data_IF_710480962377
#
_entry.id   IF_710480962377
#
_cell.length_a   1.000
_cell.length_b   1.000
_cell.length_c   1.000
_cell.angle_alpha   90.00
_cell.angle_beta   90.00
_cell.angle_gamma   90.00
#
_symmetry.space_group_name_H-M   'P 1'
#
loop_
_entity.id
_entity.type
_entity.pdbx_description
1 polymer ?
#
# COMPACT_ATOMS: atom_id res chain seq x y z
N UNK A 1 4.34 -7.01 4.87
CA UNK A 1 3.45 -7.94 5.02
C UNK A 1 1.92 -7.84 5.24
N UNK A 2 1.53 -6.85 5.93
CA UNK A 2 0.67 -6.26 6.63
C UNK A 2 -0.85 -7.07 5.31
N UNK A 3 -1.06 -5.89 4.05
CA UNK A 3 -1.88 -6.36 3.11
C UNK A 3 -1.95 -7.69 2.80
N UNK A 4 -1.08 -8.58 3.04
CA UNK A 4 -1.15 -10.08 3.05
C UNK A 4 -1.82 -10.52 3.65
N UNK A 5 -1.64 -10.55 5.04
CA UNK A 5 -2.17 -11.10 6.19
C UNK A 5 -3.43 -10.61 6.21
N UNK A 6 -3.69 -9.05 5.45
CA UNK A 6 -5.24 -9.08 5.66
C UNK A 6 -5.92 -9.50 4.43
N UNK A 7 -5.86 -9.27 3.49
CA UNK A 7 -6.28 -9.81 2.15
C UNK A 7 -6.55 -11.54 1.81
N UNK A 8 -5.20 -12.21 1.92
CA UNK A 8 -5.17 -13.49 1.74
C UNK A 8 -6.67 -14.37 2.62
N UNK A 9 -6.69 -14.10 3.88
CA UNK A 9 -6.98 -14.86 4.59
C UNK A 9 -8.58 -14.81 4.25
N UNK A 10 -9.03 -13.19 3.99
CA UNK A 10 -10.01 -13.21 3.45
C UNK A 10 -10.71 -13.74 1.79
N UNK A 11 -9.66 -13.65 1.25
CA UNK A 11 -9.77 -14.31 -0.29
C UNK A 11 -10.44 -15.80 -0.24
N UNK A 12 -9.43 -15.93 0.45
CA UNK A 12 -8.93 -17.81 0.33
C UNK A 12 -9.99 -18.60 1.50
N UNK A 13 -10.52 -17.38 2.35
CA UNK A 13 -11.85 -18.49 3.31
C UNK A 13 -12.94 -17.51 2.30
N UNK A 14 -12.94 -17.33 1.36
CA UNK A 14 -14.95 -16.68 0.52
C UNK A 14 -15.15 -15.84 1.64
N UNK A 15 -14.93 -15.31 2.86
CA UNK A 15 -15.08 -14.17 3.50
C UNK A 15 -15.82 -12.96 2.72
N UNK A 16 -14.46 -12.40 2.04
CA UNK A 16 -15.59 -11.39 0.97
C UNK A 16 -16.83 -11.57 0.26
N UNK A 17 -16.72 -12.71 0.21
CA UNK A 17 -18.05 -13.75 -0.47
C UNK A 17 -19.35 -13.14 0.33
N UNK A 18 -19.24 -13.84 1.31
CA UNK A 18 -20.33 -14.17 2.48
C UNK A 18 -20.65 -12.35 2.96
N UNK A 19 -19.87 -11.50 3.03
CA UNK A 19 -19.63 -9.70 3.33
C UNK A 19 -20.18 -9.28 2.01
N UNK A 20 -20.22 -9.55 0.89
CA UNK A 20 -20.42 -8.81 -0.10
C UNK A 20 -22.01 -9.31 -0.59
N UNK A 21 -22.44 -10.45 0.06
CA UNK A 21 -24.42 -10.93 0.05
C UNK A 21 -25.03 -10.13 1.03
N UNK A 22 -24.39 -9.63 2.07
CA UNK A 22 -24.77 -8.78 3.38
C UNK A 22 -25.75 -7.88 2.26
N UNK A 23 -26.90 -7.01 3.08
CA UNK A 23 -27.63 -6.17 2.31
C UNK A 23 -26.69 -4.66 2.48
N UNK A 24 -25.69 -4.48 3.02
CA UNK A 24 -24.83 -3.69 3.35
C UNK A 24 -24.47 -3.06 1.72
N UNK A 25 -24.15 -1.93 1.79
CA UNK A 25 -23.28 -1.31 0.77
C UNK A 25 -22.07 -1.40 0.75
N UNK A 26 -21.67 -2.44 -0.48
CA UNK A 26 -20.47 -3.28 -0.49
C UNK A 26 -19.20 -2.20 -1.19
N UNK A 27 -19.32 -1.18 -1.60
CA UNK A 27 -18.50 -0.07 -1.66
C UNK A 27 -17.86 0.29 0.05
N UNK A 28 -18.99 0.32 0.79
CA UNK A 28 -18.40 0.76 2.08
C UNK A 28 -18.01 -0.35 2.56
N UNK A 29 -18.11 -1.43 2.58
CA UNK A 29 -17.60 -2.21 3.22
C UNK A 29 -16.17 -2.46 2.46
N UNK A 30 -15.61 -2.13 1.53
CA UNK A 30 -14.25 -2.31 0.53
C UNK A 30 -13.45 -1.27 1.26
N UNK A 31 -14.05 0.01 1.20
CA UNK A 31 -13.80 1.24 1.83
C UNK A 31 -13.27 1.15 3.17
N UNK A 32 -13.96 0.05 4.34
CA UNK A 32 -13.67 -0.03 5.81
C UNK A 32 -12.44 -0.55 5.97
N UNK A 33 -12.40 -1.91 4.57
CA UNK A 33 -11.34 -2.66 4.74
C UNK A 33 -9.90 -2.29 4.23
N UNK A 34 -10.21 -1.19 3.11
CA UNK A 34 -8.75 -0.58 2.86
C UNK A 34 -8.38 0.34 3.95
N UNK A 35 -9.44 1.02 4.31
CA UNK A 35 -9.06 2.23 5.71
C UNK A 35 -8.41 1.89 6.69
N UNK A 36 -9.35 0.30 7.21
CA UNK A 36 -8.24 0.23 8.33
C UNK A 36 -6.91 -0.42 8.19
N UNK A 37 -6.37 -1.13 6.99
CA UNK A 37 -5.22 -1.75 6.50
C UNK A 37 -4.08 -0.14 6.54
N UNK A 38 -4.98 0.84 5.69
CA UNK A 38 -3.73 1.99 5.94
C UNK A 38 -3.81 2.47 6.92
N UNK A 39 -4.88 2.59 7.86
CA UNK A 39 -4.69 3.32 9.19
C UNK A 39 -3.84 2.58 10.10
N UNK A 40 -3.67 1.10 10.20
CA UNK A 40 -2.47 0.41 10.40
C UNK A 40 -0.99 0.51 10.05
N UNK A 41 -0.88 0.97 8.91
CA UNK A 41 0.61 0.72 8.70
C UNK A 41 0.54 2.17 8.45
N UNK A 42 -0.38 3.41 8.92
CA UNK A 42 0.29 4.62 9.84
C UNK A 42 0.43 4.86 10.69
N UNK A 43 -0.27 4.21 11.59
CA UNK A 43 0.37 4.05 12.51
C UNK A 43 1.70 3.65 13.41
N UNK A 44 1.98 2.40 12.24
CA UNK A 44 3.32 1.74 12.08
C UNK A 44 4.24 3.21 11.80
N UNK A 45 3.99 3.46 11.02
CA UNK A 45 5.20 4.67 10.50
C UNK A 45 5.43 5.83 11.26
N UNK A 46 4.22 6.30 11.99
CA UNK A 46 4.54 7.44 12.79
C UNK A 46 5.05 7.14 14.19
N UNK A 47 4.99 5.81 14.65
CA UNK A 47 5.66 5.00 15.41
C UNK A 47 7.13 5.48 15.58
N UNK A 48 7.49 4.54 13.93
CA UNK A 48 8.82 4.33 13.68
C UNK A 48 9.44 5.68 13.67
N UNK A 49 8.80 6.87 12.66
CA UNK A 49 9.21 8.04 12.87
C UNK A 49 9.92 9.23 13.92
N UNK A 50 8.16 8.81 15.25
CA UNK A 50 9.14 9.19 16.35
C UNK A 50 9.95 8.71 17.06
N UNK A 51 10.42 7.15 16.77
CA UNK A 51 11.59 6.47 17.61
C UNK A 51 12.16 6.59 16.66
N UNK A 52 12.80 7.19 15.51
CA UNK A 52 13.60 7.86 14.53
C UNK A 52 14.58 9.17 15.34
N UNK A 53 13.10 9.95 15.22
CA UNK A 53 13.49 11.28 15.12
C UNK A 53 13.92 11.58 16.86
N UNK A 54 13.33 10.92 17.78
CA UNK A 54 14.05 11.27 18.98
C UNK A 54 15.49 10.28 19.15
N UNK A 55 15.95 9.51 18.54
CA UNK A 55 17.42 9.21 18.55
C UNK A 55 18.11 9.68 17.66
N UNK A 56 17.56 10.61 16.83
CA UNK A 56 18.19 11.22 15.98
C UNK A 56 18.40 12.60 16.15
N UNK A 57 17.52 13.59 17.42
CA UNK A 57 18.09 14.33 17.55
C UNK A 57 18.94 14.19 19.04
N UNK A 58 18.61 12.94 19.51
CA UNK A 58 19.70 12.91 20.37
C UNK A 58 21.31 12.90 20.03
N UNK A 59 21.86 12.27 19.15
CA UNK A 59 23.18 11.57 18.24
C UNK A 59 23.54 12.60 17.00
N UNK A 60 22.87 12.88 16.84
CA UNK A 60 22.98 13.98 15.02
C UNK A 60 23.04 15.21 14.95
N UNK A 61 23.33 15.94 14.29
CA UNK A 61 23.28 17.45 14.61
C UNK A 61 22.13 17.78 13.13
N UNK A 62 21.58 18.94 13.47
CA UNK A 62 20.31 19.44 12.94
C UNK A 62 20.41 19.51 11.67
N UNK A 63 21.76 19.16 10.42
CA UNK A 63 21.77 19.37 9.43
C UNK A 63 21.56 18.49 8.42
N UNK A 64 22.06 17.03 9.51
CA UNK A 64 21.36 15.49 8.87
C UNK A 64 20.13 15.23 9.53
N UNK A 65 19.14 15.81 9.65
CA UNK A 65 17.75 15.79 9.71
C UNK A 65 17.23 15.65 8.88
N UNK A 66 17.48 17.14 7.81
CA UNK A 66 17.09 17.03 6.63
C UNK A 66 17.08 15.78 5.89
N UNK A 67 18.32 15.09 5.70
CA UNK A 67 18.51 14.24 5.11
C UNK A 67 18.06 13.25 4.98
N UNK A 68 18.11 13.08 6.49
CA UNK A 68 17.23 11.66 6.90
C UNK A 68 15.45 11.57 7.03
N UNK A 69 15.12 13.14 7.18
CA UNK A 69 13.16 12.97 6.16
C UNK A 69 13.29 12.74 4.78
N UNK A 70 14.40 13.23 3.96
CA UNK A 70 14.32 12.84 2.45
C UNK A 70 14.68 11.37 2.23
N UNK A 71 15.08 10.77 3.01
CA UNK A 71 15.75 9.22 2.74
C UNK A 71 14.27 8.59 3.10
N UNK A 72 13.77 8.76 4.72
CA UNK A 72 12.26 8.07 5.14
C UNK A 72 11.17 8.60 3.93
N UNK A 73 11.38 9.46 3.46
CA UNK A 73 10.41 9.60 2.85
C UNK A 73 9.42 8.37 1.44
N UNK A 74 10.44 8.41 0.43
CA UNK A 74 10.42 6.85 -0.30
C UNK A 74 10.05 6.08 0.26
N UNK A 75 10.64 5.68 1.68
CA UNK A 75 10.19 4.16 2.03
C UNK A 75 8.81 4.41 2.18
N UNK A 76 8.35 5.44 3.38
CA UNK A 76 6.69 5.52 3.72
C UNK A 76 6.21 5.25 2.15
N UNK A 77 6.01 6.26 0.99
CA UNK A 77 5.29 5.85 0.40
C UNK A 77 5.36 4.82 -0.50
N UNK A 78 6.63 4.01 -0.39
CA UNK A 78 6.46 2.81 -0.80
C UNK A 78 6.25 1.69 -0.42
N UNK A 79 5.75 1.99 1.08
CA UNK A 79 4.90 1.25 1.69
C UNK A 79 3.49 1.11 1.74
N UNK A 80 2.71 2.47 1.47
CA UNK A 80 1.98 2.11 1.08
C UNK A 80 1.29 2.01 -0.28
N UNK A 81 2.02 2.05 -1.05
CA UNK A 81 2.05 1.61 -2.48
C UNK A 81 2.04 0.13 -2.87
N UNK A 82 3.01 -0.42 -2.04
CA UNK A 82 3.04 -1.59 -1.88
C UNK A 82 1.66 -2.77 -1.33
N UNK A 83 1.39 -1.98 0.03
CA UNK A 83 -0.07 -2.02 0.34
C UNK A 83 -1.22 -2.44 -0.82
N UNK A 84 -1.48 -1.66 -1.42
CA UNK A 84 -2.40 -1.11 -2.12
C UNK A 84 -2.29 -2.24 -3.80
N UNK A 85 -1.49 -2.40 -3.89
CA UNK A 85 -0.76 -3.54 -4.96
C UNK A 85 -1.26 -5.21 -4.75
N UNK A 86 -0.27 -5.03 -3.13
CA UNK A 86 -0.89 -6.44 -2.47
C UNK A 86 -1.84 -6.79 -2.47
N UNK A 87 -2.93 -5.59 -2.13
CA UNK A 87 -4.47 -5.88 -2.01
C UNK A 87 -4.90 -6.25 -3.60
N UNK A 88 -4.71 -5.55 -4.93
CA UNK A 88 -4.89 -5.77 -6.27
C UNK A 88 -4.37 -7.22 -6.46
N UNK A 89 -3.25 -7.67 -6.32
CA UNK A 89 -3.09 -8.80 -6.51
C UNK A 89 -4.15 -10.27 -5.70
N UNK A 90 -4.01 -9.78 -4.30
CA UNK A 90 -5.13 -10.63 -3.43
C UNK A 90 -6.23 -11.25 -4.24
N UNK A 91 -6.94 -9.55 -5.10
CA UNK A 91 -8.37 -9.64 -4.95
C UNK A 91 -8.59 -10.27 -6.93
N UNK A 92 -7.09 -9.87 -7.48
CA UNK A 92 -7.66 -10.18 -8.89
C UNK A 92 -7.64 -11.48 -9.39
N UNK A 93 -8.95 -12.33 -9.88
CA UNK A 93 -9.17 -13.22 -10.33
C UNK A 93 -8.49 -14.04 -10.99
N UNK A 94 -7.65 -13.46 -12.49
CA UNK A 94 -6.94 -14.15 -12.98
C UNK A 94 -5.38 -14.12 -12.97
N UNK A 95 -4.78 -14.88 -13.07
CA UNK A 95 -3.60 -15.49 -12.68
C UNK A 95 -2.48 -14.60 -13.81
N UNK A 96 -2.90 -14.39 -14.70
CA UNK A 96 -1.92 -13.55 -15.22
C UNK A 96 -1.79 -12.01 -14.98
N UNK A 97 -2.78 -11.43 -14.41
CA UNK A 97 -2.67 -10.13 -13.92
C UNK A 97 -1.77 -9.94 -12.82
N UNK A 98 -2.38 -11.26 -11.85
CA UNK A 98 -1.48 -11.25 -10.71
C UNK A 98 0.11 -11.02 -10.97
N UNK A 99 0.57 -11.88 -11.96
CA UNK A 99 1.76 -11.92 -11.96
C UNK A 99 2.57 -10.65 -12.73
N UNK A 100 1.80 -9.81 -13.38
CA UNK A 100 2.16 -9.06 -14.04
C UNK A 100 2.10 -7.84 -13.30
N UNK A 101 0.90 -7.53 -12.01
CA UNK A 101 1.33 -6.36 -11.07
C UNK A 101 2.64 -6.67 -9.81
N UNK A 102 2.55 -8.01 -9.76
CA UNK A 102 3.78 -8.51 -8.81
C UNK A 102 5.45 -7.86 -9.71
N UNK A 103 5.12 -8.58 -10.70
CA UNK A 103 6.15 -7.38 -11.74
C UNK A 103 6.56 -5.90 -11.35
N UNK A 104 5.57 -5.31 -11.78
CA UNK A 104 5.50 -4.23 -11.55
C UNK A 104 5.76 -3.34 -10.39
N UNK A 105 5.23 -4.36 -9.16
CA UNK A 105 5.37 -3.92 -7.85
C UNK A 105 7.41 -4.05 -7.53
N UNK A 106 7.56 -5.44 -8.18
CA UNK A 106 8.98 -4.87 -8.08
C UNK A 106 9.95 -3.87 -8.60
N UNK A 107 9.34 -3.97 -9.80
CA UNK A 107 10.03 -2.82 -10.49
C UNK A 107 10.21 -1.39 -9.69
N UNK A 108 8.75 -0.88 -9.39
CA UNK A 108 8.75 0.15 -8.92
C UNK A 108 9.64 0.35 -7.19
N UNK A 109 9.40 -0.42 -6.31
CA UNK A 109 10.60 -0.78 -5.44
C UNK A 109 11.68 -0.37 -5.77
N UNK A 110 12.55 -0.90 -6.55
CA UNK A 110 13.38 -0.60 -6.57
C UNK A 110 13.76 1.23 -7.13
N UNK A 111 12.30 1.77 -7.95
CA UNK A 111 12.58 3.47 -7.94
C UNK A 111 12.48 3.57 -6.61
N UNK A 112 11.91 3.47 -5.66
CA UNK A 112 11.80 3.40 -4.31
C UNK A 112 12.88 3.54 -3.49
N UNK A 113 13.42 2.69 -3.57
CA UNK A 113 14.85 2.90 -2.53
C UNK A 113 15.86 3.36 -3.54
N UNK A 114 16.46 3.51 -4.50
CA UNK A 114 17.23 4.26 -5.49
C UNK A 114 17.29 5.53 -5.60
N UNK A 115 15.87 5.89 -5.02
CA UNK A 115 15.15 7.79 -5.84
C UNK A 115 15.51 8.61 -4.61
N UNK A 116 16.24 8.33 -3.64
CA UNK A 116 16.11 9.12 -2.16
C UNK A 116 17.17 10.11 -2.69
N UNK A 117 17.01 10.96 -3.52
CA UNK A 117 18.06 12.14 -3.96
C UNK A 117 17.33 13.03 -4.97
N UNK A 118 16.25 12.16 -5.44
CA UNK A 118 15.90 13.40 -6.70
C UNK A 118 14.41 13.86 -6.53
N UNK A 119 14.45 14.99 -5.98
CA UNK A 119 13.18 16.04 -5.79
C UNK A 119 11.96 15.55 -6.85
N UNK A 120 12.45 16.08 -7.91
CA UNK A 120 11.12 15.31 -9.07
C UNK A 120 10.39 13.72 -8.92
N UNK A 121 10.79 13.06 -8.08
CA UNK A 121 10.68 11.88 -8.22
C UNK A 121 9.35 11.90 -7.01
N UNK A 122 9.60 12.44 -6.24
CA UNK A 122 8.25 12.25 -5.23
C UNK A 122 7.15 12.60 -5.96
N UNK A 123 6.85 13.69 -6.49
CA UNK A 123 5.71 13.92 -8.28
C UNK A 123 5.27 12.17 -8.33
N UNK A 124 6.20 11.52 -9.24
CA UNK A 124 5.97 10.33 -9.76
C UNK A 124 5.23 9.59 -8.59
N UNK A 125 6.18 8.88 -7.77
CA UNK A 125 5.84 8.30 -6.50
C UNK A 125 4.45 8.60 -6.30
N UNK A 126 4.02 9.63 -5.90
CA UNK A 126 2.57 10.50 -5.36
C UNK A 126 1.69 9.89 -6.89
N UNK A 127 2.01 10.46 -7.68
CA UNK A 127 0.73 9.95 -8.86
C UNK A 127 0.98 8.15 -9.15
N UNK A 128 2.08 7.51 -8.65
CA UNK A 128 1.95 6.00 -8.57
C UNK A 128 0.91 5.50 -7.87
N UNK A 129 1.29 5.83 -6.45
CA UNK A 129 0.31 5.83 -5.34
C UNK A 129 -1.34 6.17 -5.77
N UNK A 130 -1.48 7.24 -6.01
CA UNK A 130 -2.62 7.43 -6.69
C UNK A 130 -3.51 6.52 -7.65
N UNK A 131 -2.57 6.02 -8.72
CA UNK A 131 -3.05 5.09 -9.62
C UNK A 131 -3.21 3.63 -8.81
N UNK A 132 -2.81 3.22 -8.14
CA UNK A 132 -2.00 1.89 -7.53
C UNK A 132 -3.88 2.15 -6.50
N UNK A 133 -4.10 3.07 -5.74
CA UNK A 133 -5.39 3.25 -5.09
C UNK A 133 -6.50 2.79 -6.05
N UNK A 134 -6.23 3.62 -7.06
CA UNK A 134 -7.80 3.86 -8.14
C UNK A 134 -7.86 2.29 -8.35
N UNK A 135 -6.40 1.85 -9.20
CA UNK A 135 -6.03 0.49 -9.51
C UNK A 135 -6.84 -0.68 -8.55
N UNK A 136 -6.68 -0.65 -7.13
CA UNK A 136 -7.22 -1.57 -6.48
C UNK A 136 -8.82 -1.77 -6.44
N UNK A 137 -9.50 -0.03 -6.33
CA UNK A 137 -11.11 0.02 -6.25
C UNK A 137 -11.57 -0.84 -7.88
N UNK A 138 -10.74 -0.65 -8.85
CA UNK A 138 -10.95 -1.15 -10.50
C UNK A 138 -11.46 -2.97 -9.97
N UNK A 139 -10.00 -3.30 -9.57
CA UNK A 139 -9.84 -5.05 -9.47
C UNK A 139 -10.81 -5.86 -8.41
N UNK A 140 -11.57 -4.57 -7.06
CA UNK A 140 -12.51 -5.11 -6.67
C UNK A 140 -13.77 -5.09 -7.37
N UNK A 141 -14.18 -4.29 -7.66
CA UNK A 141 -15.43 -4.48 -9.31
C UNK A 141 -15.09 -5.36 -9.87
N UNK A 142 -14.00 -5.97 -10.46
CA UNK A 142 -13.83 -7.01 -11.23
C UNK A 142 -13.92 -8.57 -10.93
N UNK A 143 -13.35 -8.43 -9.21
CA UNK A 143 -13.26 -9.54 -8.41
C UNK A 143 -14.91 -9.99 -8.34
N UNK A 144 -15.87 -8.91 -8.01
CA UNK A 144 -17.79 -9.21 -7.82
C UNK A 144 -18.00 -9.65 -9.59
N UNK A 145 -17.34 -9.27 -10.46
CA UNK A 145 -18.31 -9.28 -11.53
C UNK A 145 -17.06 -10.74 -11.96
N UNK A 146 -16.03 -11.13 -11.82
CA UNK A 146 -15.43 -12.04 -12.77
C UNK A 146 -15.77 -13.37 -12.84
N UNK A 147 -16.62 -13.58 -10.84
CA UNK A 147 -17.26 -14.71 -10.35
C UNK A 147 -18.63 -14.95 -10.81
N UNK A 148 -18.97 -14.41 -11.91
CA UNK A 148 -20.44 -14.74 -12.93
C UNK A 148 -20.05 -16.02 -13.72
#
# INVERSE_FOLDING_TARGET
>A
MIGGSQYLPEVLQKRIKLTLHLPLNEIVMLYTMVLYGFLMILSLMVIFMILFFTIDLYFFPVEMHVMAINAFLPWILGGFTTYFFVAMIAMEPSWKFRCLYAIVVYELLDIYLLGGNMSNLYVLMIIVLVIASLGMIYTANRFKIGEK
#
